data_IF_934292305503
#
_entry.id   IF_934292305503
#
_cell.length_a   1.000
_cell.length_b   1.000
_cell.length_c   1.000
_cell.angle_alpha   90.00
_cell.angle_beta   90.00
_cell.angle_gamma   90.00
#
_symmetry.space_group_name_H-M   'P 1'
#
loop_
_entity.id
_entity.type
_entity.pdbx_description
1 polymer ?
#
# COMPACT_ATOMS: atom_id res chain seq x y z
N UNK A 1 2.37 19.60 -8.50
CA UNK A 1 2.61 19.15 -9.46
C UNK A 1 3.04 17.56 -8.90
N UNK A 2 1.96 16.21 -8.89
CA UNK A 2 2.41 15.47 -8.68
C UNK A 2 1.29 14.48 -9.31
N UNK A 3 0.84 14.50 -10.28
CA UNK A 3 -0.20 12.92 -10.71
C UNK A 3 0.87 12.02 -11.25
N UNK A 4 0.82 11.37 -10.24
CA UNK A 4 1.58 9.71 -10.69
C UNK A 4 0.86 8.62 -11.31
N UNK A 5 0.59 9.30 -12.61
CA UNK A 5 -0.57 8.43 -12.97
C UNK A 5 0.01 7.01 -13.54
N UNK A 6 -0.22 5.69 -12.95
CA UNK A 6 0.31 4.57 -13.33
C UNK A 6 -0.65 3.64 -13.78
N UNK A 7 -0.35 4.06 -15.69
CA UNK A 7 -1.13 3.19 -16.42
C UNK A 7 -0.17 1.83 -16.44
N UNK A 8 -1.17 0.62 -16.48
CA UNK A 8 -0.35 -0.57 -16.72
C UNK A 8 0.65 -1.32 -17.51
N UNK A 9 1.30 -1.60 -17.46
CA UNK A 9 2.97 -2.71 -17.62
C UNK A 9 3.14 -3.09 -16.35
N UNK A 10 3.51 -4.31 -16.81
CA UNK A 10 4.25 -5.37 -15.72
C UNK A 10 5.25 -4.17 -14.68
N UNK A 11 4.68 -3.59 -13.87
CA UNK A 11 5.41 -3.22 -12.84
C UNK A 11 6.23 -3.88 -11.85
N UNK A 12 7.59 -4.24 -11.89
CA UNK A 12 7.92 -4.95 -10.43
C UNK A 12 7.05 -3.70 -9.40
N UNK A 13 6.53 -4.80 -8.69
CA UNK A 13 5.78 -4.27 -7.41
C UNK A 13 6.75 -4.17 -6.23
N UNK A 14 7.75 -4.62 -5.75
CA UNK A 14 8.94 -4.25 -5.46
C UNK A 14 9.60 -2.79 -5.45
N UNK A 15 9.87 -1.33 -6.25
CA UNK A 15 9.99 -0.72 -6.46
C UNK A 15 8.81 0.53 -5.79
N UNK A 16 7.65 -0.08 -6.33
CA UNK A 16 6.36 0.92 -6.07
C UNK A 16 6.14 0.51 -4.43
N UNK A 17 6.26 -0.27 -3.90
CA UNK A 17 6.44 -0.68 -2.17
C UNK A 17 7.12 -0.01 -1.88
N UNK A 18 8.63 -0.38 -1.95
CA UNK A 18 9.52 0.57 -1.47
C UNK A 18 9.30 2.35 -1.86
N UNK A 19 8.25 3.00 -2.58
CA UNK A 19 8.01 4.09 -2.42
C UNK A 19 7.58 4.36 -1.34
N UNK A 20 6.24 3.93 -1.30
CA UNK A 20 5.27 3.78 0.05
C UNK A 20 6.02 4.12 1.26
N UNK A 21 7.09 2.94 1.38
CA UNK A 21 7.21 2.39 2.80
C UNK A 21 8.31 3.56 2.92
N UNK A 22 9.41 4.50 1.93
CA UNK A 22 9.89 5.54 1.88
C UNK A 22 9.18 6.97 2.37
N UNK A 23 7.67 6.99 1.72
CA UNK A 23 6.98 8.11 2.36
C UNK A 23 6.24 7.94 3.35
N UNK A 24 6.30 7.01 3.86
CA UNK A 24 5.31 6.73 5.03
C UNK A 24 5.84 5.97 6.58
N UNK A 25 5.97 6.94 7.38
CA UNK A 25 7.16 6.36 8.82
C UNK A 25 6.25 5.06 8.96
N UNK A 26 4.92 5.21 9.11
CA UNK A 26 3.74 3.73 9.59
C UNK A 26 4.23 2.71 8.94
N UNK A 27 4.76 1.84 8.59
CA UNK A 27 4.21 0.50 7.58
C UNK A 27 3.03 0.10 7.61
N UNK A 28 2.09 0.01 8.57
CA UNK A 28 0.22 0.01 8.37
C UNK A 28 -0.04 1.22 7.43
N UNK A 29 0.29 2.27 7.50
CA UNK A 29 0.03 3.35 6.56
C UNK A 29 0.54 3.00 5.31
N UNK A 30 1.83 3.10 4.73
CA UNK A 30 2.49 2.58 4.01
C UNK A 30 1.91 1.27 3.05
N UNK A 31 1.09 0.46 3.67
CA UNK A 31 0.17 -0.57 3.36
C UNK A 31 -0.61 -0.16 2.79
N UNK A 32 -1.38 0.70 3.38
CA UNK A 32 -3.07 0.69 3.28
C UNK A 32 -2.80 2.09 1.99
N UNK A 33 -1.87 2.57 2.00
CA UNK A 33 -1.73 4.03 0.95
C UNK A 33 -1.61 3.12 -0.70
N UNK A 34 -0.57 1.93 -0.28
CA UNK A 34 -0.36 0.83 -1.37
C UNK A 34 -1.62 0.37 -2.20
N UNK A 35 -2.59 -0.08 -0.89
CA UNK A 35 -3.78 -0.69 -1.36
C UNK A 35 -4.88 0.28 -2.17
N UNK A 36 -4.94 1.44 -0.92
CA UNK A 36 -6.09 2.48 -1.98
C UNK A 36 -5.48 2.76 -3.57
N UNK A 37 -3.87 3.16 -3.63
CA UNK A 37 -3.71 3.22 -4.79
C UNK A 37 -3.99 2.64 -6.41
N UNK A 38 -4.68 0.99 -5.75
CA UNK A 38 -4.49 0.43 -6.66
C UNK A 38 -3.87 -0.11 -7.76
N UNK A 39 -2.45 0.61 -7.34
CA UNK A 39 -0.95 0.00 -8.05
C UNK A 39 -0.78 -1.88 -7.44
N UNK A 40 -1.19 -2.17 -6.48
CA UNK A 40 -0.56 -3.29 -5.93
C UNK A 40 -2.11 -4.04 -5.23
N UNK A 41 -1.79 -5.44 -5.76
CA UNK A 41 -2.83 -6.16 -4.45
C UNK A 41 -2.23 -6.50 -3.18
N UNK A 42 -3.53 -6.99 -2.71
CA UNK A 42 -3.16 -7.09 -0.88
C UNK A 42 -2.19 -8.26 -0.84
N UNK A 43 -1.91 -9.20 -1.48
CA UNK A 43 -1.35 -10.56 -1.64
C UNK A 43 -0.04 -10.02 -2.28
N UNK A 44 0.16 -9.48 -3.21
CA UNK A 44 1.38 -8.47 -3.50
C UNK A 44 2.08 -8.03 -2.38
N UNK A 45 1.70 -7.05 -1.98
CA UNK A 45 1.67 -6.11 -0.46
C UNK A 45 1.83 -7.38 0.51
N UNK A 46 1.38 -7.94 1.11
CA UNK A 46 1.93 -9.43 1.75
C UNK A 46 3.16 -9.63 1.51
N UNK A 47 3.25 -10.13 0.43
CA UNK A 47 4.45 -10.94 0.06
C UNK A 47 5.86 -10.08 0.02
N UNK A 48 5.80 -8.95 -0.76
CA UNK A 48 6.72 -8.12 -0.44
C UNK A 48 7.45 -7.53 1.28
N UNK A 49 6.03 -7.58 2.02
CA UNK A 49 6.55 -6.92 3.42
C UNK A 49 6.54 -8.67 4.07
N UNK A 50 6.72 -10.25 3.65
CA UNK A 50 6.80 -11.31 4.54
C UNK A 50 5.69 -11.07 5.58
N UNK A 51 4.29 -10.65 5.32
CA UNK A 51 3.26 -10.68 5.93
C UNK A 51 2.42 -11.36 5.29
N UNK A 52 0.97 -12.34 5.90
CA UNK A 52 0.16 -12.65 5.55
C UNK A 52 -1.13 -11.38 4.91
N UNK A 53 -1.49 -11.67 3.49
CA UNK A 53 -2.21 -10.89 2.90
C UNK A 53 -3.49 -10.05 4.27
N UNK A 54 -3.90 -10.68 5.22
CA UNK A 54 -4.98 -10.94 6.09
C UNK A 54 -4.54 -9.59 7.16
N UNK A 55 -2.99 -9.52 7.48
CA UNK A 55 -2.61 -8.83 8.14
C UNK A 55 -2.00 -7.39 7.11
N UNK A 56 -2.45 -6.87 6.13
CA UNK A 56 -2.80 -6.39 4.93
C UNK A 56 -4.10 -5.35 5.31
N UNK A 57 -4.80 -6.67 5.05
CA UNK A 57 -6.58 -6.24 4.87
C UNK A 57 -6.79 -5.45 6.38
N UNK A 58 -6.12 -6.17 7.04
CA UNK A 58 -6.51 -5.57 9.04
C UNK A 58 -5.92 -3.79 8.84
N UNK A 59 -4.50 -3.77 8.56
CA UNK A 59 -4.22 -2.65 8.49
C UNK A 59 -4.42 -1.70 7.43
N UNK A 60 -5.19 -1.69 6.55
CA UNK A 60 -5.79 -0.91 5.54
C UNK A 60 -7.31 -0.73 5.88
N UNK A 61 -8.25 -1.82 6.92
CA UNK A 61 -9.27 -1.09 7.50
C UNK A 61 -9.08 -0.39 8.81
N UNK A 62 -7.99 -0.46 9.78
CA UNK A 62 -7.60 0.32 10.53
C UNK A 62 -7.01 1.42 10.20
N UNK A 63 -6.76 1.84 8.86
CA UNK A 63 -6.40 2.88 8.47
C UNK A 63 -7.55 3.93 7.77
N UNK A 64 -8.62 3.28 7.25
CA UNK A 64 -9.56 3.79 6.52
C UNK A 64 -10.24 4.18 7.90
N UNK A 65 -10.81 3.19 9.03
CA UNK A 65 -11.55 4.07 9.94
C UNK A 65 -11.53 5.57 10.48
N UNK A 66 -9.79 5.79 11.08
CA UNK A 66 -8.78 6.95 11.37
C UNK A 66 -9.04 7.82 10.14
N UNK A 67 -8.96 7.58 8.97
CA UNK A 67 -9.27 8.77 8.12
C UNK A 67 -10.66 9.19 7.92
N UNK A 68 -11.84 8.33 8.27
CA UNK A 68 -13.23 8.54 8.40
C UNK A 68 -13.42 9.43 9.72
N UNK A 69 -12.70 9.57 10.81
CA UNK A 69 -13.16 10.16 11.84
C UNK A 69 -12.19 11.81 11.56
N UNK A 70 -11.97 12.22 10.72
CA UNK A 70 -11.04 13.68 10.47
C UNK A 70 -11.87 14.07 9.43
#
# INVERSE_FOLDING_TARGET
MVALIFQGAARTLAPVLAEFQRHYEQRNEAMARACRSGACAMKDIGDYFGIHHMTVSRAVQQFEKVVDDE
#
